data_IF_971822081705
#
_entry.id   IF_971822081705
#
_cell.length_a   1.000
_cell.length_b   1.000
_cell.length_c   1.000
_cell.angle_alpha   90.00
_cell.angle_beta   90.00
_cell.angle_gamma   90.00
#
_symmetry.space_group_name_H-M   'P 1'
#
loop_
_entity.id
_entity.type
_entity.pdbx_description
1 polymer ?
#
# COMPACT_ATOMS: atom_id res chain seq x y z
N UNK A 1 32.21 16.90 -0.90
CA UNK A 1 31.61 15.76 -1.34
C UNK A 1 29.99 14.96 -0.59
N UNK A 2 29.92 15.35 0.37
CA UNK A 2 28.60 15.20 1.22
C UNK A 2 27.07 16.30 0.41
N UNK A 3 27.73 17.57 -0.14
CA UNK A 3 27.40 18.64 -0.59
C UNK A 3 26.58 18.53 -1.83
N UNK A 4 27.61 17.66 -2.68
CA UNK A 4 26.60 17.46 -4.19
C UNK A 4 25.60 16.02 -3.95
N UNK A 5 25.93 15.04 -3.09
CA UNK A 5 25.08 14.34 -3.03
C UNK A 5 23.46 14.69 -2.46
N UNK A 6 23.28 15.56 -1.71
CA UNK A 6 22.28 16.44 -1.20
C UNK A 6 21.47 16.79 -2.49
N UNK A 7 22.47 17.63 -3.06
CA UNK A 7 21.73 18.30 -4.58
C UNK A 7 21.24 16.79 -5.61
N UNK A 8 21.57 16.27 -5.79
CA UNK A 8 21.34 15.59 -6.77
C UNK A 8 20.15 14.66 -6.39
N UNK A 9 20.52 14.15 -5.17
CA UNK A 9 18.73 13.89 -4.27
C UNK A 9 17.70 14.54 -4.38
N UNK A 10 18.01 15.64 -3.60
CA UNK A 10 17.06 16.70 -3.66
C UNK A 10 16.62 16.97 -5.95
N UNK A 11 17.19 17.24 -6.66
CA UNK A 11 17.14 17.66 -8.28
C UNK A 11 16.37 15.68 -8.45
N UNK A 12 16.46 14.44 -8.07
CA UNK A 12 15.64 13.40 -8.27
C UNK A 12 14.11 13.31 -8.15
N UNK A 13 14.19 13.97 -6.37
CA UNK A 13 13.07 13.80 -5.55
C UNK A 13 12.04 15.10 -6.41
N UNK A 14 12.70 15.74 -6.57
CA UNK A 14 11.71 17.53 -7.71
C UNK A 14 11.24 16.85 -9.03
N UNK A 15 12.18 16.38 -9.82
CA UNK A 15 11.39 15.58 -10.93
C UNK A 15 10.61 14.69 -10.75
N UNK A 16 11.09 13.65 -10.05
CA UNK A 16 9.78 12.77 -9.73
C UNK A 16 8.52 13.48 -9.13
N UNK A 17 8.51 14.09 -7.94
CA UNK A 17 7.50 14.59 -7.84
C UNK A 17 6.85 15.94 -9.02
N UNK A 18 7.53 16.26 -9.71
CA UNK A 18 6.92 17.16 -10.80
C UNK A 18 6.36 15.80 -12.35
N UNK A 19 6.79 14.86 -12.20
CA UNK A 19 6.72 13.80 -13.20
C UNK A 19 5.21 13.52 -12.20
N UNK A 20 5.11 13.20 -11.54
CA UNK A 20 4.17 12.37 -10.95
C UNK A 20 2.69 13.66 -10.85
N UNK A 21 3.08 15.11 -10.34
CA UNK A 21 1.76 15.68 -10.33
C UNK A 21 1.64 16.49 -12.14
N UNK A 22 2.33 16.15 -12.87
CA UNK A 22 2.17 16.47 -14.40
C UNK A 22 1.40 15.31 -14.71
N UNK A 23 1.57 14.43 -14.78
CA UNK A 23 0.90 12.80 -15.30
C UNK A 23 -0.42 12.79 -14.35
N UNK A 24 -1.07 13.50 -12.73
CA UNK A 24 -1.82 13.41 -12.67
C UNK A 24 -2.85 14.50 -12.94
N UNK A 25 -2.17 15.81 -13.37
CA UNK A 25 -3.33 16.65 -14.36
C UNK A 25 -3.44 16.71 -15.14
N UNK A 26 -2.32 15.80 -16.03
CA UNK A 26 -2.89 15.56 -17.64
C UNK A 26 -4.18 14.21 -17.64
N UNK A 27 -4.04 13.38 -16.83
CA UNK A 27 -5.04 12.32 -16.15
C UNK A 27 -6.38 12.88 -16.23
N UNK A 28 -6.81 13.73 -15.07
CA UNK A 28 -7.59 14.33 -14.95
C UNK A 28 -8.17 15.54 -15.44
N UNK A 29 -6.85 16.57 -16.60
CA UNK A 29 -7.17 17.37 -17.51
C UNK A 29 -8.73 17.34 -17.89
N UNK A 30 -9.55 16.09 -18.73
CA UNK A 30 -10.65 16.47 -18.81
C UNK A 30 -11.99 16.87 -18.22
N UNK A 31 -11.80 16.25 -17.14
CA UNK A 31 -12.54 16.97 -15.46
C UNK A 31 -12.21 18.41 -14.83
N UNK A 32 -11.46 18.93 -15.72
CA UNK A 32 -11.06 20.30 -14.92
C UNK A 32 -11.75 21.73 -16.16
N UNK A 33 -11.99 22.42 -16.01
CA UNK A 33 -12.38 23.60 -16.55
C UNK A 33 -11.16 24.03 -17.68
N UNK A 34 -11.12 24.15 -18.77
CA UNK A 34 -12.46 24.31 -19.30
C UNK A 34 -13.81 23.40 -19.93
N UNK A 35 -12.97 22.01 -19.93
CA UNK A 35 -13.68 20.81 -20.24
C UNK A 35 -14.82 20.49 -19.63
N UNK A 36 -14.53 20.93 -18.06
CA UNK A 36 -15.71 20.25 -17.35
C UNK A 36 -15.61 21.05 -16.08
N UNK A 37 -17.27 21.42 -15.26
CA UNK A 37 -16.79 21.95 -13.86
C UNK A 37 -16.47 21.02 -13.26
N UNK A 38 -15.44 22.19 -12.26
CA UNK A 38 -15.09 21.35 -10.93
C UNK A 38 -15.63 20.43 -10.09
N UNK A 39 -17.02 20.50 -9.91
CA UNK A 39 -17.97 19.44 -9.64
C UNK A 39 -17.48 18.15 -9.88
N UNK A 40 -17.46 17.92 -11.61
CA UNK A 40 -16.93 17.04 -11.83
C UNK A 40 -16.11 16.20 -11.20
N UNK A 41 -14.91 17.09 -10.98
CA UNK A 41 -13.92 16.12 -10.43
C UNK A 41 -14.48 15.59 -8.41
N UNK A 42 -14.95 16.67 -8.11
CA UNK A 42 -15.59 16.11 -6.97
C UNK A 42 -16.54 14.98 -6.90
N UNK A 43 -17.24 15.09 -7.99
CA UNK A 43 -17.78 13.52 -7.83
C UNK A 43 -17.28 12.45 -8.52
N UNK A 44 -16.35 12.52 -9.28
CA UNK A 44 -15.27 11.65 -9.57
C UNK A 44 -14.36 11.01 -8.45
N UNK A 45 -13.85 11.54 -7.45
CA UNK A 45 -13.51 11.42 -6.22
C UNK A 45 -14.21 10.78 -5.08
N UNK A 46 -15.52 11.31 -4.87
CA UNK A 46 -16.53 10.54 -4.19
C UNK A 46 -16.85 9.40 -5.06
N UNK A 47 -16.94 9.06 -6.30
CA UNK A 47 -17.24 8.17 -7.01
C UNK A 47 -16.31 6.69 -6.44
N UNK A 48 -14.63 7.25 -6.49
CA UNK A 48 -13.58 6.43 -5.91
C UNK A 48 -13.45 5.92 -4.92
N UNK A 49 -13.85 7.03 -3.76
CA UNK A 49 -13.94 7.36 -2.59
C UNK A 49 -14.87 7.21 -1.56
N UNK A 50 -15.66 6.32 -1.73
CA UNK A 50 -17.19 6.32 -1.57
C UNK A 50 -17.21 6.43 0.09
N UNK A 51 -17.38 7.93 0.69
CA UNK A 51 -17.04 8.18 2.21
C UNK A 51 -18.49 8.20 2.99
N UNK A 52 -19.51 7.78 2.18
CA UNK A 52 -20.53 7.61 2.67
C UNK A 52 -21.09 6.39 2.96
N UNK A 53 -20.24 5.52 2.52
CA UNK A 53 -20.56 4.16 2.62
C UNK A 53 -19.93 3.54 4.58
N UNK A 54 -20.75 2.32 4.74
CA UNK A 54 -20.66 2.01 6.37
C UNK A 54 -19.51 1.09 6.61
N UNK A 55 -18.59 0.40 7.27
CA UNK A 55 -17.86 -0.23 7.46
C UNK A 55 -18.02 -1.66 6.89
N UNK A 56 -19.24 -1.96 6.90
CA UNK A 56 -19.49 -3.52 7.01
C UNK A 56 -20.65 -3.24 5.53
N UNK A 57 -20.65 -2.56 4.85
CA UNK A 57 -21.72 -2.69 3.08
C UNK A 57 -21.06 -3.71 2.03
N UNK A 58 -20.05 -4.00 2.12
CA UNK A 58 -19.22 -4.85 1.33
C UNK A 58 -18.86 -6.14 2.51
N UNK A 59 -19.30 -7.06 1.42
CA UNK A 59 -19.06 -8.41 2.59
C UNK A 59 -17.43 -9.34 1.95
N UNK A 60 -16.54 -8.36 2.64
CA UNK A 60 -14.86 -8.27 2.36
C UNK A 60 -14.52 -9.29 3.19
N UNK A 61 -13.50 -10.20 3.21
CA UNK A 61 -12.76 -11.46 4.39
C UNK A 61 -11.99 -10.44 4.84
N UNK A 62 -12.08 -9.20 5.47
CA UNK A 62 -10.92 -8.15 5.98
C UNK A 62 -11.36 -8.55 7.62
N UNK A 63 -10.88 -8.27 8.58
CA UNK A 63 -10.55 -8.16 9.77
C UNK A 63 -11.60 -7.51 10.62
N UNK A 64 -12.29 -6.71 9.93
CA UNK A 64 -13.15 -6.21 10.69
C UNK A 64 -14.39 -7.02 10.32
N UNK A 65 -14.87 -7.76 8.91
CA UNK A 65 -16.18 -8.18 8.34
C UNK A 65 -15.93 -9.71 9.74
N UNK A 66 -14.75 -10.29 9.41
CA UNK A 66 -14.36 -11.80 10.20
C UNK A 66 -14.80 -11.23 11.73
N UNK A 67 -14.30 -10.56 12.14
CA UNK A 67 -14.36 -10.28 13.54
C UNK A 67 -15.95 -9.76 13.82
N UNK A 68 -16.69 -8.85 13.13
CA UNK A 68 -17.84 -8.95 13.56
C UNK A 68 -19.27 -9.97 13.40
N UNK A 69 -19.10 -11.14 12.73
CA UNK A 69 -19.41 -12.15 12.52
C UNK A 69 -19.33 -13.10 13.42
N UNK A 70 -17.53 -13.71 13.78
CA UNK A 70 -17.28 -14.57 14.68
C UNK A 70 -17.45 -14.07 16.29
N UNK A 71 -17.22 -12.63 16.47
CA UNK A 71 -16.63 -12.47 18.13
C UNK A 71 -17.50 -11.55 18.17
N UNK A 72 -17.65 -10.14 17.73
CA UNK A 72 -17.87 -8.82 18.57
C UNK A 72 -19.08 -8.42 16.99
N UNK A 73 -20.35 -7.87 17.52
CA UNK A 73 -21.28 -7.32 16.92
C UNK A 73 -20.87 -5.80 16.77
N UNK A 74 -19.76 -5.64 16.34
CA UNK A 74 -19.27 -4.04 16.29
C UNK A 74 -20.05 -3.13 15.98
N UNK A 75 -21.62 -3.13 15.11
CA UNK A 75 -22.09 -2.10 14.73
C UNK A 75 -23.38 -2.02 15.76
N UNK A 76 -23.56 -3.07 16.67
CA UNK A 76 -24.37 -2.88 18.24
C UNK A 76 -23.09 -2.32 19.32
N UNK A 77 -21.54 -2.19 19.16
CA UNK A 77 -20.96 -2.10 20.49
C UNK A 77 -20.59 -0.90 20.34
N UNK A 78 -20.57 0.00 18.83
CA UNK A 78 -20.38 1.37 18.77
C UNK A 78 -22.06 1.93 18.31
N UNK A 79 -22.93 1.77 18.39
CA UNK A 79 -24.16 2.49 17.83
C UNK A 79 -24.20 3.92 18.22
N UNK A 80 -23.75 5.19 16.98
CA UNK A 80 -23.93 6.39 17.36
C UNK A 80 -22.15 6.53 17.62
N UNK A 81 -21.69 5.94 17.72
CA UNK A 81 -19.93 6.04 17.69
C UNK A 81 -19.19 5.81 16.74
N UNK A 82 -19.43 5.55 15.21
CA UNK A 82 -19.01 5.09 13.93
C UNK A 82 -17.27 5.83 14.26
N UNK A 83 -17.24 7.12 14.23
CA UNK A 83 -16.00 7.88 13.87
C UNK A 83 -15.01 6.88 14.94
N UNK A 84 -15.34 6.34 15.98
CA UNK A 84 -14.27 5.80 16.82
C UNK A 84 -14.25 4.13 15.46
N UNK A 85 -14.72 3.48 15.13
CA UNK A 85 -13.90 2.86 14.72
C UNK A 85 -13.47 2.97 13.40
N UNK A 86 -13.98 3.68 12.66
CA UNK A 86 -13.01 4.99 12.17
C UNK A 86 -11.28 5.08 12.30
N UNK A 87 -11.34 5.61 13.54
CA UNK A 87 -10.16 6.03 14.07
C UNK A 87 -9.39 5.04 14.28
N UNK A 88 -9.92 3.85 15.07
CA UNK A 88 -9.54 2.87 15.47
C UNK A 88 -9.07 1.88 13.99
N UNK A 89 -10.15 2.05 12.45
CA UNK A 89 -9.09 1.29 11.63
C UNK A 89 -8.14 2.19 10.91
N UNK A 90 -8.22 3.48 10.72
CA UNK A 90 -6.73 3.90 10.63
C UNK A 90 -5.49 4.11 11.73
N UNK A 91 -5.61 3.43 12.66
CA UNK A 91 -4.64 3.12 13.72
C UNK A 91 -3.95 2.05 13.80
N UNK A 92 -4.86 0.61 13.58
CA UNK A 92 -5.01 -0.23 13.21
C UNK A 92 -4.09 -0.86 11.73
N UNK A 93 -4.81 -0.04 10.98
CA UNK A 93 -3.99 -0.09 9.45
C UNK A 93 -2.26 0.76 9.94
N UNK A 94 -2.52 1.76 10.36
CA UNK A 94 -1.01 2.35 10.92
C UNK A 94 -0.20 1.70 11.48
N UNK A 95 -0.20 0.54 12.02
CA UNK A 95 0.62 -0.67 13.15
C UNK A 95 0.86 -1.56 12.26
N UNK A 96 -0.41 -1.61 11.69
CA UNK A 96 0.22 -2.91 9.97
C UNK A 96 0.89 -2.52 9.28
N UNK A 97 1.64 -1.30 8.94
CA UNK A 97 2.68 -1.15 8.16
C UNK A 97 4.01 -0.71 8.65
N UNK A 98 3.80 -0.05 9.78
CA UNK A 98 5.19 0.08 10.56
C UNK A 98 6.32 -0.55 10.18
N UNK A 99 6.29 -1.72 10.55
CA UNK A 99 6.98 -2.76 10.08
C UNK A 99 7.65 -2.56 9.21
N UNK A 100 7.23 -1.96 7.91
CA UNK A 100 7.24 -1.69 6.58
C UNK A 100 8.55 -0.85 6.27
N UNK A 101 7.67 0.46 6.83
CA UNK A 101 8.30 1.75 7.08
C UNK A 101 9.64 1.51 7.71
N UNK A 102 9.67 1.13 9.59
CA UNK A 102 10.59 0.34 9.60
C UNK A 102 11.91 0.34 9.43
N UNK A 103 11.52 -1.10 8.62
CA UNK A 103 12.59 -1.85 7.27
C UNK A 103 13.01 -1.00 6.47
N UNK A 104 12.45 -0.16 5.81
CA UNK A 104 13.00 0.52 4.78
C UNK A 104 13.83 1.53 5.37
N UNK A 105 13.14 2.68 6.30
CA UNK A 105 14.26 3.45 7.16
C UNK A 105 15.75 3.12 7.61
N UNK A 106 15.43 1.74 8.10
CA UNK A 106 16.31 0.80 8.71
C UNK A 106 17.69 0.57 8.01
N UNK A 107 16.85 0.14 6.52
CA UNK A 107 18.10 -0.47 5.03
C UNK A 107 18.52 1.12 4.97
N UNK A 108 17.89 2.10 4.56
CA UNK A 108 18.11 3.33 4.30
C UNK A 108 19.19 4.26 5.38
N UNK A 109 19.52 3.39 6.47
CA UNK A 109 20.09 4.08 7.64
C UNK A 109 21.44 3.57 7.85
N UNK A 110 21.33 2.24 7.01
CA UNK A 110 22.75 1.13 7.25
C UNK A 110 23.08 1.83 5.76
N UNK A 111 22.67 2.42 4.64
CA UNK A 111 23.46 2.80 3.30
C UNK A 111 24.20 4.04 3.81
N UNK A 112 23.74 4.73 4.47
CA UNK A 112 24.99 6.12 4.95
C UNK A 112 25.79 6.05 6.07
N UNK A 113 25.80 4.84 6.77
CA UNK A 113 27.37 4.54 7.38
C UNK A 113 28.11 4.06 6.13
N UNK A 114 29.79 4.81 6.62
CA UNK A 114 30.94 4.07 6.10
C UNK A 114 30.91 2.76 5.62
N UNK A 115 31.07 2.23 4.58
CA UNK A 115 30.90 0.88 4.33
C UNK A 115 32.36 1.20 4.16
N UNK A 116 33.08 -0.12 4.78
CA UNK A 116 34.51 -0.66 4.81
C UNK A 116 34.95 -1.10 3.01
N UNK A 117 34.12 -1.45 2.13
CA UNK A 117 34.27 -1.68 0.53
C UNK A 117 34.75 -0.35 0.02
N UNK A 118 35.49 -0.94 -0.71
CA UNK A 118 36.13 0.12 -1.90
C UNK A 118 35.23 0.59 -2.75
N UNK A 119 35.27 2.21 -2.72
CA UNK A 119 34.42 2.98 -3.99
C UNK A 119 33.53 2.18 -5.51
N UNK A 120 34.63 1.32 -6.03
CA UNK A 120 34.72 0.40 -7.05
C UNK A 120 33.60 -0.11 -7.32
N UNK A 121 33.32 -1.04 -5.63
CA UNK A 121 32.58 -2.28 -5.64
C UNK A 121 31.23 -1.82 -5.10
N UNK A 122 30.97 -0.18 -4.95
CA UNK A 122 30.06 0.36 -4.23
C UNK A 122 29.11 0.89 -5.07
N UNK A 123 29.37 1.01 -6.51
CA UNK A 123 29.20 1.27 -7.47
C UNK A 123 27.87 0.30 -8.13
N UNK A 124 28.82 -0.70 -7.95
CA UNK A 124 27.90 -2.13 -8.39
C UNK A 124 27.13 -3.11 -7.32
N UNK A 125 27.03 -2.16 -5.69
CA UNK A 125 26.51 -2.82 -4.82
C UNK A 125 24.55 -2.62 -5.40
N UNK A 126 23.64 -3.57 -4.96
CA UNK A 126 22.58 -2.95 -5.08
C UNK A 126 22.14 -2.22 -3.82
N UNK A 127 21.12 -1.63 -3.79
CA UNK A 127 20.63 -0.58 -2.72
C UNK A 127 20.10 -1.51 -1.92
N UNK A 128 20.66 -1.47 -0.70
CA UNK A 128 20.21 -2.40 0.09
C UNK A 128 18.36 -2.53 0.79
N UNK A 129 18.16 -1.45 -0.50
CA UNK A 129 16.31 -0.93 0.46
C UNK A 129 16.03 -1.69 -0.90
N UNK A 130 16.19 -2.36 -2.19
CA UNK A 130 15.27 -2.44 -3.09
C UNK A 130 15.05 -3.95 -3.20
N UNK A 131 15.82 -4.82 -2.43
CA UNK A 131 15.29 -6.50 -2.06
C UNK A 131 13.67 -6.19 -1.23
N UNK A 132 13.91 -4.97 -0.09
CA UNK A 132 12.92 -5.13 0.90
C UNK A 132 11.85 -4.91 0.12
N UNK A 133 11.61 -4.17 -1.11
CA UNK A 133 10.69 -3.40 -1.40
C UNK A 133 9.05 -3.83 -1.72
N UNK A 134 9.41 -5.10 -2.28
CA UNK A 134 8.08 -6.02 -2.10
C UNK A 134 7.47 -6.50 -1.15
N UNK A 135 8.67 -7.05 -0.10
CA UNK A 135 7.95 -6.95 1.06
C UNK A 135 7.08 -6.02 2.00
N UNK A 136 7.55 -4.75 1.50
CA UNK A 136 7.30 -3.57 2.29
C UNK A 136 6.12 -3.24 1.42
N UNK A 137 5.60 -3.39 0.14
CA UNK A 137 4.93 -3.02 -0.41
C UNK A 137 3.62 -4.21 -0.06
N UNK A 138 3.84 -5.73 -0.37
CA UNK A 138 2.91 -6.91 0.25
C UNK A 138 2.19 -6.05 1.56
N UNK A 139 3.37 -5.87 2.58
CA UNK A 139 2.77 -5.60 4.26
C UNK A 139 1.74 -4.47 4.39
N UNK A 140 2.72 -3.58 3.47
CA UNK A 140 1.31 -2.04 3.44
C UNK A 140 -0.14 -2.39 2.71
N UNK A 141 0.11 -2.93 1.47
CA UNK A 141 -1.05 -3.30 1.22
C UNK A 141 -1.63 -4.26 1.30
N UNK A 142 -1.51 -5.55 2.41
CA UNK A 142 -2.24 -6.19 3.12
C UNK A 142 -2.68 -5.72 4.40
N UNK A 143 -2.03 -4.40 4.97
CA UNK A 143 -2.40 -3.56 5.75
C UNK A 143 -4.04 -2.59 5.83
N UNK A 144 -3.73 -2.03 4.57
CA UNK A 144 -4.69 -1.70 3.97
C UNK A 144 -5.82 -2.54 3.86
N UNK A 145 -5.95 -3.53 3.01
CA UNK A 145 -6.73 -4.74 2.67
C UNK A 145 -7.07 -5.11 4.59
N UNK A 146 -6.92 -5.24 5.11
CA UNK A 146 -7.06 -6.15 6.32
C UNK A 146 -7.75 -5.13 7.41
N UNK A 147 -7.27 -4.08 7.34
CA UNK A 147 -7.56 -3.15 8.65
C UNK A 147 -8.65 -1.48 8.47
N UNK A 148 -7.92 -1.49 7.00
CA UNK A 148 -8.42 -0.23 6.02
C UNK A 148 -10.38 -0.05 6.48
N UNK A 149 -10.91 1.36 6.70
CA UNK A 149 -12.01 1.05 7.10
C UNK A 149 -13.26 0.61 6.21
N UNK A 150 -12.64 1.22 4.68
CA UNK A 150 -13.36 1.31 3.74
C UNK A 150 -12.58 0.39 2.54
N UNK A 151 -12.90 -1.32 2.54
CA UNK A 151 -12.03 -2.25 1.76
C UNK A 151 -13.35 -2.29 0.48
N UNK A 152 -13.00 -2.36 -0.36
CA UNK A 152 -13.75 -3.21 -2.04
C UNK A 152 -13.59 -4.44 -1.93
N UNK A 153 -14.15 -5.46 -2.22
CA UNK A 153 -13.49 -6.92 -2.41
C UNK A 153 -12.81 -7.08 -3.23
N UNK A 154 -12.63 -6.14 -4.34
CA UNK A 154 -11.26 -6.23 -5.56
C UNK A 154 -10.53 -5.87 -5.06
N UNK A 155 -10.15 -5.09 -3.70
CA UNK A 155 -8.63 -4.57 -3.26
C UNK A 155 -7.90 -5.44 -2.97
N UNK A 156 -7.78 -7.00 -2.70
CA UNK A 156 -7.07 -8.12 -2.44
C UNK A 156 -5.93 -8.47 -3.63
N UNK A 157 -6.43 -6.88 -4.99
CA UNK A 157 -5.81 -7.82 -6.32
C UNK A 157 -4.43 -6.66 -5.84
N UNK A 158 -4.15 -6.01 -4.84
CA UNK A 158 -3.03 -4.99 -4.69
C UNK A 158 -2.12 -5.71 -3.94
N UNK A 159 -2.33 -6.45 -2.83
CA UNK A 159 -1.86 -7.13 -1.93
C UNK A 159 -1.35 -8.41 -2.90
N UNK A 160 -1.67 -9.39 -3.43
CA UNK A 160 -1.62 -10.09 -4.78
C UNK A 160 -0.52 -9.78 -5.81
N UNK A 161 -0.24 -8.60 -6.62
CA UNK A 161 1.06 -7.67 -7.05
C UNK A 161 2.21 -7.87 -6.59
N UNK A 162 2.59 -7.70 -5.20
CA UNK A 162 3.53 -7.61 -4.58
C UNK A 162 4.02 -9.06 -4.72
N UNK A 163 3.12 -9.81 -3.64
CA UNK A 163 2.66 -11.05 -3.53
C UNK A 163 3.70 -11.56 -4.87
N UNK A 164 2.94 -11.77 -5.85
CA UNK A 164 2.91 -12.31 -7.34
C UNK A 164 4.47 -11.98 -7.75
N UNK A 165 5.27 -11.13 -7.36
CA UNK A 165 6.37 -10.58 -7.70
C UNK A 165 7.44 -11.16 -6.43
N UNK A 166 7.24 -11.11 -5.60
CA UNK A 166 7.90 -12.02 -4.38
C UNK A 166 7.98 -13.81 -4.88
N UNK A 167 6.97 -13.84 -5.43
CA UNK A 167 6.39 -15.61 -6.03
C UNK A 167 7.51 -15.75 -7.24
N UNK A 168 7.86 -14.74 -7.86
CA UNK A 168 8.16 -14.96 -9.48
C UNK A 168 9.69 -14.70 -8.91
N UNK A 169 10.13 -14.63 -8.15
CA UNK A 169 11.89 -14.37 -7.32
C UNK A 169 11.93 -15.67 -6.91
N UNK A 170 11.30 -16.61 -6.06
CA UNK A 170 11.37 -17.72 -4.92
C UNK A 170 11.50 -18.91 -5.85
N UNK A 171 12.86 -19.61 -5.68
CA UNK A 171 12.56 -21.13 -5.93
C UNK A 171 11.56 -21.76 -5.06
N UNK A 172 11.18 -23.08 -6.03
CA UNK A 172 9.97 -23.75 -5.62
C UNK A 172 10.16 -24.50 -4.31
N UNK A 173 11.46 -24.43 -4.19
CA UNK A 173 11.52 -25.29 -2.40
C UNK A 173 11.71 -23.91 -1.18
N UNK A 174 11.60 -22.82 -1.58
CA UNK A 174 11.37 -22.07 -0.33
C UNK A 174 10.16 -21.63 0.12
N UNK A 175 9.87 -21.38 1.32
CA UNK A 175 8.85 -21.37 2.13
C UNK A 175 8.15 -20.08 1.59
N UNK A 176 8.33 -18.98 0.79
CA UNK A 176 8.29 -17.44 0.57
C UNK A 176 7.10 -18.57 -1.37
N UNK A 177 7.68 -19.46 -1.62
CA UNK A 177 7.06 -19.76 -3.20
C UNK A 177 5.88 -20.52 -2.20
N UNK A 178 6.02 -21.25 -1.52
CA UNK A 178 4.55 -21.89 -0.68
C UNK A 178 3.38 -20.70 -0.57
N UNK A 179 3.81 -20.50 0.40
CA UNK A 179 2.93 -19.25 0.77
C UNK A 179 2.52 -18.06 -0.48
N UNK A 180 3.75 -17.67 -1.30
CA UNK A 180 2.91 -17.17 -2.54
C UNK A 180 1.75 -17.36 -3.41
N UNK A 181 2.18 -18.65 -3.36
CA UNK A 181 1.15 -19.50 -4.32
C UNK A 181 -0.30 -20.01 -3.65
N UNK A 182 0.10 -20.35 -2.65
CA UNK A 182 -1.29 -20.24 -1.09
C UNK A 182 -1.95 -18.91 -1.91
N UNK A 183 -1.18 -17.85 -1.50
CA UNK A 183 -2.10 -16.67 -1.15
C UNK A 183 -2.27 -16.03 -2.52
N UNK A 184 -2.06 -16.25 -3.82
CA UNK A 184 -2.33 -16.10 -4.91
C UNK A 184 -3.94 -17.13 -5.15
N UNK A 185 -3.60 -18.10 -5.12
CA UNK A 185 -4.76 -18.95 -5.30
C UNK A 185 -6.00 -18.83 -4.17
N UNK A 186 -5.67 -18.59 -3.29
CA UNK A 186 -6.68 -18.22 -2.60
C UNK A 186 -7.55 -16.71 -2.64
N UNK A 187 -6.67 -15.91 -3.34
CA UNK A 187 -7.50 -14.63 -3.08
C UNK A 187 -7.96 -14.67 -4.52
N UNK A 188 -7.25 -15.15 -5.60
CA UNK A 188 -8.05 -15.55 -7.01
C UNK A 188 -9.65 -16.06 -6.44
N UNK A 189 -9.61 -17.48 -6.05
CA UNK A 189 -10.54 -17.99 -5.87
C UNK A 189 -11.60 -17.28 -5.08
N UNK A 190 -11.42 -16.11 -4.14
CA UNK A 190 -12.51 -15.70 -3.39
C UNK A 190 -13.16 -14.34 -4.36
N UNK A 191 -12.82 -13.97 -5.48
CA UNK A 191 -12.83 -13.02 -6.14
C UNK A 191 -13.62 -13.61 -7.44
N UNK A 192 -13.63 -15.35 -7.44
CA UNK A 192 -14.47 -16.16 -8.39
C UNK A 192 -15.69 -16.42 -7.87
N UNK A 193 -16.22 -15.97 -6.52
CA UNK A 193 -17.16 -16.16 -5.87
C UNK A 193 -18.02 -15.02 -5.25
N UNK A 194 -17.70 -14.00 -5.79
CA UNK A 194 -18.25 -12.64 -5.92
C UNK A 194 -18.77 -11.98 -6.88
#
# INVERSE_FOLDING_TARGET
>A
MCYADTEIRLQLFTRLALVTLLSFLILFAPFLPPFSPVSTIWASITRIFPFSRGLFEDKVANFWCFTNVTVIKWKRLFDGKEQLLVKGSAALTALGFLPAVAGLLWGGYKTRLPSPLPDDKRSQAQTPTLPLLPYALLTTSMSFFLFSFQVHEKTILLPLLPLTLLLSGAAPSEEVFAWGALGNIVGVFRLGLS
#
